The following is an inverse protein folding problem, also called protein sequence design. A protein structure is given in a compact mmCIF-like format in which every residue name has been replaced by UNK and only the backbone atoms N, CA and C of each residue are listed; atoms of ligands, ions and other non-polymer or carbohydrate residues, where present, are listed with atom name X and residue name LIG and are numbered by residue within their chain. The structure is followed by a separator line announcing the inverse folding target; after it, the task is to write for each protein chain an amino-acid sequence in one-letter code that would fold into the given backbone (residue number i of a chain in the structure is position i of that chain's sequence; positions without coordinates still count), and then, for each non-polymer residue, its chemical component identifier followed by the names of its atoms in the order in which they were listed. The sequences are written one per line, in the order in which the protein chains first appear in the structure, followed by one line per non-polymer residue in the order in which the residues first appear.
data_IF_195578928290
#
_entry.id   IF_195578928290
#
_cell.length_a   1.000
_cell.length_b   1.000
_cell.length_c   1.000
_cell.angle_alpha   90.00
_cell.angle_beta   90.00
_cell.angle_gamma   90.00
#
_symmetry.space_group_name_H-M   'P 1'
#
loop_
_entity.id
_entity.type
_entity.pdbx_description
1 polymer ?
#
# COMPACT_ATOMS: atom_id res chain seq x y z
N UNK A 1 -23.52 -7.31 -27.49
CA UNK A 1 -23.61 -7.75 -25.71
C UNK A 1 -24.82 -6.76 -24.76
N UNK A 2 -25.79 -6.19 -24.57
CA UNK A 2 -25.96 -5.53 -23.39
C UNK A 2 -24.71 -5.40 -22.14
N UNK A 3 -24.11 -3.98 -22.00
CA UNK A 3 -23.44 -3.75 -20.62
C UNK A 3 -24.18 -4.54 -19.59
N UNK A 4 -23.50 -4.59 -18.53
CA UNK A 4 -23.94 -4.62 -17.06
C UNK A 4 -23.98 -3.46 -16.61
N UNK A 5 -25.25 -2.74 -16.04
CA UNK A 5 -25.36 -1.87 -15.35
C UNK A 5 -25.37 -2.08 -13.70
N UNK A 6 -24.88 -0.90 -12.98
CA UNK A 6 -24.55 -0.86 -11.55
C UNK A 6 -24.64 0.72 -10.90
N UNK A 7 -25.40 0.68 -9.53
CA UNK A 7 -25.23 1.74 -8.88
C UNK A 7 -23.39 2.31 -8.75
N UNK A 8 -23.20 1.88 -8.07
CA UNK A 8 -21.90 1.66 -7.68
C UNK A 8 -20.87 0.38 -7.72
N UNK A 9 -19.72 0.73 -8.16
CA UNK A 9 -18.64 -0.11 -8.94
C UNK A 9 -17.57 -0.07 -7.74
N UNK A 10 -17.24 -1.05 -7.34
CA UNK A 10 -16.03 -0.83 -6.63
C UNK A 10 -14.70 -1.46 -7.16
N UNK A 11 -13.27 -1.26 -7.39
CA UNK A 11 -12.50 -1.73 -7.92
C UNK A 11 -11.13 -1.77 -6.94
N UNK A 12 -11.18 -3.23 -6.55
CA UNK A 12 -10.13 -3.55 -5.74
C UNK A 12 -10.59 -3.89 -4.15
N UNK A 13 -9.97 -4.78 -3.42
CA UNK A 13 -10.37 -5.58 -2.09
C UNK A 13 -9.48 -5.44 -0.92
N UNK A 14 -8.78 -4.69 -1.18
CA UNK A 14 -7.86 -4.01 0.12
C UNK A 14 -9.07 -3.53 1.43
N UNK A 15 -8.56 -3.40 2.54
CA UNK A 15 -9.88 -2.69 3.79
C UNK A 15 -10.73 -1.54 3.31
N UNK A 16 -9.96 -0.52 1.84
CA UNK A 16 -10.75 0.63 1.59
C UNK A 16 -11.81 -0.18 0.97
N UNK A 17 -11.52 -0.67 -0.04
CA UNK A 17 -12.74 -1.69 -1.40
C UNK A 17 -13.72 -2.51 -0.37
N UNK A 18 -13.33 -3.29 0.52
CA UNK A 18 -14.09 -3.85 1.10
C UNK A 18 -14.70 -3.09 2.13
N UNK A 19 -14.44 -1.91 2.83
CA UNK A 19 -15.07 -1.14 3.76
C UNK A 19 -15.78 -0.64 3.04
N UNK A 20 -15.18 0.26 1.96
CA UNK A 20 -16.77 0.70 1.14
C UNK A 20 -17.92 0.09 0.22
N UNK A 21 -17.50 -1.20 0.08
CA UNK A 21 -18.80 -2.78 0.06
C UNK A 21 -19.64 -2.53 0.93
N UNK A 22 -18.99 -2.87 2.14
CA UNK A 22 -20.21 -2.76 3.15
C UNK A 22 -21.02 -1.34 3.66
N UNK A 23 -20.21 -0.38 3.55
CA UNK A 23 -21.35 0.97 3.30
C UNK A 23 -22.47 1.27 2.66
N UNK A 24 -21.41 1.14 1.29
CA UNK A 24 -22.34 0.97 -0.08
C UNK A 24 -23.76 -0.26 0.27
N UNK A 25 -23.57 -1.20 0.47
CA UNK A 25 -24.44 -2.56 0.53
C UNK A 25 -25.41 -2.31 1.65
N UNK A 26 -24.97 -1.49 3.00
CA UNK A 26 -26.06 -0.56 4.14
C UNK A 26 -26.84 0.28 3.31
N UNK A 27 -26.25 0.94 2.85
CA UNK A 27 -27.03 2.26 2.09
C UNK A 27 -27.77 1.66 0.68
N UNK A 28 -28.36 0.52 0.50
CA UNK A 28 -28.69 -0.15 -0.22
C UNK A 28 -28.39 0.14 -1.91
N UNK A 29 -26.83 0.17 -1.86
CA UNK A 29 -26.66 0.72 -3.18
C UNK A 29 -26.37 -0.70 -4.50
N UNK A 30 -26.67 -1.48 -3.93
CA UNK A 30 -26.37 -3.28 -4.36
C UNK A 30 -24.88 -3.21 -5.43
N UNK A 31 -23.78 -2.59 -3.99
CA UNK A 31 -22.39 -2.86 -5.13
C UNK A 31 -21.98 -3.73 -5.46
N UNK A 32 -21.52 -3.41 -7.03
CA UNK A 32 -20.39 -4.59 -7.85
C UNK A 32 -18.91 -4.43 -6.56
N UNK A 33 -18.45 -5.53 -6.21
CA UNK A 33 -16.94 -4.99 -6.37
C UNK A 33 -15.92 -6.32 -7.25
N UNK A 34 -14.89 -5.91 -7.68
CA UNK A 34 -13.88 -6.34 -8.37
C UNK A 34 -12.81 -6.41 -7.79
N UNK A 35 -11.97 -7.92 -7.24
CA UNK A 35 -10.82 -8.50 -6.26
C UNK A 35 -9.63 -8.05 -6.69
N UNK A 36 -9.94 -7.92 -8.04
CA UNK A 36 -8.23 -7.55 -8.96
C UNK A 36 -7.44 -8.78 -8.30
N UNK A 37 -6.35 -9.28 -8.83
CA UNK A 37 -5.24 -10.19 -8.95
C UNK A 37 -4.80 -10.62 -7.84
N UNK A 38 -4.84 -10.08 -6.84
CA UNK A 38 -4.80 -10.37 -5.33
C UNK A 38 -5.68 -10.06 -4.53
N UNK A 39 -6.44 -10.86 -3.87
CA UNK A 39 -8.14 -10.52 -3.38
C UNK A 39 -7.40 -10.27 -1.64
N UNK A 40 -7.90 -9.14 -1.15
CA UNK A 40 -7.62 -8.37 0.15
C UNK A 40 -6.29 -7.95 -0.22
N UNK A 41 -5.36 -7.46 -1.22
CA UNK A 41 -4.65 -6.75 -1.37
C UNK A 41 -3.26 -7.10 -0.69
N UNK A 42 -2.38 -5.86 -0.07
CA UNK A 42 -0.99 -6.42 0.49
C UNK A 42 -1.22 -6.77 1.82
N UNK A 43 -2.29 -6.85 2.71
CA UNK A 43 -2.19 -7.28 3.79
C UNK A 43 -2.37 -8.88 3.82
N UNK A 44 -2.73 -9.71 2.97
CA UNK A 44 -2.33 -10.87 2.37
C UNK A 44 -1.24 -11.29 2.62
N UNK A 45 -0.41 -10.63 2.35
CA UNK A 45 1.33 -10.80 2.77
C UNK A 45 1.69 -10.45 4.12
N UNK A 46 1.13 -10.05 4.87
CA UNK A 46 1.77 -9.20 6.48
C UNK A 46 1.26 -11.22 6.89
N UNK A 47 1.67 -11.08 7.99
CA UNK A 47 1.94 -12.42 8.95
C UNK A 47 1.18 -11.85 10.17
N UNK A 48 1.17 -11.08 10.92
CA UNK A 48 0.58 -10.49 11.54
C UNK A 48 -0.13 -9.06 11.91
N UNK A 49 -1.46 -8.79 11.69
CA UNK A 49 -1.47 -7.35 12.29
C UNK A 49 -2.50 -7.53 13.33
N UNK A 50 -1.53 -5.90 14.14
CA UNK A 50 -1.36 -6.01 15.43
C UNK A 50 -2.20 -4.78 16.18
N UNK A 51 -2.22 -3.72 14.90
CA UNK A 51 -2.66 -2.12 14.69
C UNK A 51 -4.15 -1.92 14.47
N UNK A 52 -4.99 -3.09 14.33
CA UNK A 52 -5.99 -2.58 13.20
C UNK A 52 -6.90 -2.73 14.77
N UNK A 53 -7.75 -1.73 15.15
CA UNK A 53 -8.83 -1.60 16.61
C UNK A 53 -9.68 -2.86 15.98
N UNK A 54 -9.96 -3.44 17.18
CA UNK A 54 -10.74 -4.78 17.33
C UNK A 54 -10.70 -5.74 17.45
N UNK A 55 -8.98 -5.86 17.22
CA UNK A 55 -8.12 -7.29 17.20
C UNK A 55 -7.46 -7.04 18.24
N UNK A 56 -7.74 -7.30 19.62
CA UNK A 56 -6.94 -7.14 21.20
C UNK A 56 -5.42 -8.70 21.10
N UNK A 57 -5.62 -9.36 20.73
CA UNK A 57 -4.85 -10.56 20.39
C UNK A 57 -4.12 -10.75 18.65
N UNK A 58 -4.13 -9.60 18.42
CA UNK A 58 -4.04 -9.68 16.39
C UNK A 58 -4.50 -10.13 15.87
N UNK A 59 -4.71 -10.71 14.13
CA UNK A 59 -5.09 -11.48 13.53
C UNK A 59 -4.04 -11.44 12.15
N UNK A 60 -3.81 -12.49 11.78
CA UNK A 60 -3.01 -13.09 10.51
C UNK A 60 -3.26 -12.10 9.11
N UNK A 61 -2.58 -11.02 8.41
CA UNK A 61 -3.41 -10.85 7.18
C UNK A 61 -4.36 -10.97 6.55
N UNK A 62 -4.39 -12.57 6.30
CA UNK A 62 -4.99 -13.51 5.44
C UNK A 62 -5.71 -13.33 6.37
N UNK A 63 -6.70 -13.73 7.28
CA UNK A 63 -7.57 -13.93 8.01
C UNK A 63 -8.52 -12.54 8.33
N UNK A 64 -7.64 -11.43 9.13
CA UNK A 64 -8.36 -9.96 9.14
C UNK A 64 -8.96 -10.04 7.13
N UNK A 65 -8.54 -10.13 6.52
CA UNK A 65 -9.16 -9.82 5.21
C UNK A 65 -9.93 -10.84 4.70
N UNK A 66 -10.03 -11.83 4.47
CA UNK A 66 -11.51 -12.74 4.56
C UNK A 66 -12.27 -12.52 5.89
N UNK A 67 -11.94 -11.72 6.81
CA UNK A 67 -13.09 -11.19 7.97
C UNK A 67 -14.13 -10.06 7.44
N UNK A 68 -13.24 -9.12 6.69
CA UNK A 68 -13.35 -7.73 5.54
C UNK A 68 -14.27 -8.32 5.17
N UNK A 69 -14.31 -9.65 3.49
CA UNK A 69 -14.47 -10.33 2.51
C UNK A 69 -16.30 -10.57 2.99
N UNK A 70 -16.11 -11.56 4.06
CA UNK A 70 -17.39 -12.03 4.81
C UNK A 70 -18.53 -11.14 5.27
N UNK A 71 -18.04 -10.03 5.71
CA UNK A 71 -18.85 -9.22 6.11
C UNK A 71 -19.35 -8.27 4.84
N UNK A 72 -18.50 -8.10 4.03
CA UNK A 72 -19.58 -7.26 3.08
C UNK A 72 -20.17 -7.97 2.41
N UNK A 73 -19.90 -9.29 1.79
CA UNK A 73 -20.64 -10.64 1.66
C UNK A 73 -21.73 -10.59 2.41
N UNK A 74 -22.21 -10.52 3.55
CA UNK A 74 -23.41 -10.54 4.84
C UNK A 74 -23.95 -9.40 4.20
N UNK A 75 -23.33 -8.53 4.05
CA UNK A 75 -24.63 -7.49 3.78
C UNK A 75 -24.94 -7.41 1.91
N UNK A 76 -24.69 -8.70 0.96
CA UNK A 76 -25.53 -8.23 -0.15
C UNK A 76 -24.38 -7.64 -1.05
N UNK A 77 -23.25 -7.62 -0.78
CA UNK A 77 -21.99 -7.24 -2.09
C UNK A 77 -21.86 -8.15 -2.83
N UNK A 78 -22.17 -8.32 -4.19
CA UNK A 78 -21.78 -8.90 -4.97
C UNK A 78 -19.79 -9.07 -5.20
N UNK A 79 -19.22 -10.01 -5.06
CA UNK A 79 -17.81 -9.97 -5.59
C UNK A 79 -17.37 -10.81 -6.25
N UNK A 80 -16.59 -10.46 -7.54
CA UNK A 80 -15.96 -10.68 -8.51
C UNK A 80 -14.53 -10.88 -8.43
N UNK A 81 -13.89 -12.05 -8.88
CA UNK A 81 -12.79 -12.15 -9.37
C UNK A 81 -12.56 -11.12 -10.67
N UNK A 82 -10.91 -10.53 -10.67
CA UNK A 82 -10.31 -10.28 -12.02
C UNK A 82 -9.89 -8.54 -12.13
N UNK A 83 -9.39 -8.43 -12.63
CA UNK A 83 -8.76 -7.13 -12.98
C UNK A 83 -9.13 -6.23 -13.73
N UNK A 84 -9.38 -5.22 -13.80
CA UNK A 84 -9.96 -3.94 -14.80
C UNK A 84 -8.33 -3.62 -15.32
N UNK A 85 -9.27 -3.71 -16.60
CA UNK A 85 -7.68 -3.73 -18.14
C UNK A 85 -8.24 -2.26 -18.75
N UNK A 86 -9.45 -1.64 -18.61
CA UNK A 86 -9.65 -0.56 -18.92
C UNK A 86 -10.60 0.53 -18.54
N UNK A 87 -10.64 1.72 -18.28
CA UNK A 87 -11.42 2.77 -17.66
C UNK A 87 -11.73 3.44 -19.31
N UNK A 88 -13.38 4.05 -19.20
CA UNK A 88 -13.77 5.11 -19.37
C UNK A 88 -14.58 5.87 -18.41
N UNK A 89 -13.91 6.95 -17.89
CA UNK A 89 -14.25 8.22 -17.32
C UNK A 89 -14.73 9.52 -17.77
N UNK A 90 -15.09 9.31 -19.48
CA UNK A 90 -15.17 10.52 -19.94
C UNK A 90 -16.76 10.94 -20.00
N UNK A 91 -17.52 10.37 -19.37
CA UNK A 91 -19.05 10.48 -19.24
C UNK A 91 -19.77 9.39 -18.63
N UNK A 92 -20.45 9.66 -17.30
CA UNK A 92 -21.29 9.18 -17.03
C UNK A 92 -22.41 8.74 -17.84
N UNK A 93 -23.23 6.90 -17.52
CA UNK A 93 -22.59 6.17 -16.79
C UNK A 93 -21.22 6.06 -17.10
N UNK A 94 -20.02 5.76 -16.37
CA UNK A 94 -18.63 5.09 -16.73
C UNK A 94 -18.68 3.92 -16.87
N UNK A 95 -17.62 3.28 -17.50
CA UNK A 95 -17.71 1.87 -18.32
C UNK A 95 -15.91 1.27 -17.58
N UNK A 96 -16.03 0.40 -17.02
CA UNK A 96 -15.00 -0.29 -16.99
C UNK A 96 -15.00 -1.81 -17.63
N UNK A 97 -13.65 -1.79 -18.20
CA UNK A 97 -13.78 -3.21 -19.11
C UNK A 97 -12.83 -4.09 -17.91
N UNK A 98 -13.04 -5.04 -17.62
CA UNK A 98 -12.57 -6.40 -16.61
C UNK A 98 -11.78 -7.54 -17.76
N UNK A 99 -11.03 -8.44 -17.40
CA UNK A 99 -10.68 -9.63 -17.63
C UNK A 99 -11.49 -10.14 -19.13
N UNK A 100 -11.23 -10.69 -19.63
CA UNK A 100 -11.99 -11.23 -20.95
C UNK A 100 -13.15 -10.96 -21.09
N UNK A 101 -12.93 -9.44 -21.71
CA UNK A 101 -13.46 -8.38 -22.42
C UNK A 101 -14.95 -7.81 -21.35
N UNK A 102 -15.65 -8.14 -20.41
CA UNK A 102 -16.66 -8.37 -19.44
C UNK A 102 -16.33 -6.79 -18.98
N UNK A 103 -17.68 -6.00 -19.45
CA UNK A 103 -17.62 -4.70 -19.53
C UNK A 103 -18.81 -4.26 -18.22
N UNK A 104 -18.99 -3.16 -17.44
CA UNK A 104 -19.83 -2.97 -16.34
C UNK A 104 -20.16 -1.40 -16.76
N UNK A 105 -20.98 -0.67 -16.71
CA UNK A 105 -21.24 0.24 -16.47
C UNK A 105 -21.69 0.58 -15.20
N UNK A 106 -21.28 1.96 -15.02
CA UNK A 106 -21.83 2.47 -13.68
C UNK A 106 -21.88 3.96 -13.11
N UNK A 107 -22.90 4.05 -12.31
CA UNK A 107 -22.90 5.64 -12.30
C UNK A 107 -22.17 5.83 -11.11
N UNK A 108 -21.88 4.90 -10.18
CA UNK A 108 -20.43 5.63 -9.62
C UNK A 108 -19.71 4.69 -9.51
N UNK A 109 -17.87 4.97 -9.10
CA UNK A 109 -17.01 4.18 -8.91
C UNK A 109 -15.94 4.68 -8.33
N UNK A 110 -15.58 3.76 -7.12
CA UNK A 110 -15.22 4.36 -6.08
C UNK A 110 -13.46 3.12 -6.30
N UNK A 111 -12.60 3.83 -6.95
CA UNK A 111 -10.78 3.35 -7.20
C UNK A 111 -10.33 3.18 -6.02
N UNK A 112 -10.23 2.15 -5.37
CA UNK A 112 -9.76 1.28 -3.81
C UNK A 112 -8.29 0.18 -4.43
N UNK A 113 -8.05 0.72 -5.35
CA UNK A 113 -6.69 -0.17 -6.24
C UNK A 113 -5.59 -0.39 -5.04
N UNK A 114 -5.03 0.33 -4.13
CA UNK A 114 -4.17 0.63 -3.33
C UNK A 114 -3.12 1.08 -3.81
N UNK A 115 -1.98 0.66 -3.49
CA UNK A 115 -0.05 1.33 -3.72
C UNK A 115 0.21 -0.19 -3.77
N UNK A 116 1.07 -0.29 -4.66
CA UNK A 116 2.42 -1.06 -4.42
C UNK A 116 3.56 -1.29 -3.66
N UNK A 117 4.57 -1.83 -2.65
CA UNK A 117 5.92 -1.15 -2.30
C UNK A 117 6.54 -1.72 -3.38
N UNK A 118 7.93 -0.58 -3.82
CA UNK A 118 8.61 -1.11 -4.20
C UNK A 118 9.67 -2.13 -3.93
N UNK A 119 10.07 -2.99 -4.69
CA UNK A 119 11.20 -4.22 -4.21
C UNK A 119 12.47 -3.65 -4.48
N UNK A 120 13.39 -4.17 -4.14
CA UNK A 120 14.94 -4.60 -5.15
C UNK A 120 14.80 -5.09 -6.32
N UNK A 121 13.95 -6.13 -5.79
CA UNK A 121 14.31 -6.97 -7.17
C UNK A 121 15.59 -7.82 -6.95
N UNK A 122 15.66 -8.53 -5.80
CA UNK A 122 16.69 -9.54 -5.64
C UNK A 122 16.15 -10.98 -5.59
N UNK A 123 17.08 -11.70 -5.89
CA UNK A 123 16.01 -13.14 -5.67
C UNK A 123 15.63 -13.99 -4.36
N UNK A 124 16.10 -13.37 -3.71
CA UNK A 124 15.69 -14.02 -2.54
C UNK A 124 14.71 -13.35 -1.55
N UNK A 125 14.30 -11.88 -2.20
CA UNK A 125 13.21 -11.08 -1.41
C UNK A 125 12.02 -11.52 -1.34
N UNK A 126 11.35 -11.93 -2.35
CA UNK A 126 9.99 -12.95 -2.07
C UNK A 126 10.49 -13.81 -1.21
N UNK A 127 11.51 -14.99 -1.10
CA UNK A 127 11.65 -16.01 0.17
C UNK A 127 11.62 -15.35 1.62
N UNK A 128 11.83 -13.91 1.62
CA UNK A 128 11.72 -13.61 2.91
C UNK A 128 11.08 -12.21 3.28
N UNK A 129 9.80 -12.33 2.22
CA UNK A 129 8.44 -11.53 2.48
C UNK A 129 8.07 -12.10 3.72
N UNK A 130 7.73 -10.74 4.60
CA UNK A 130 7.11 -11.44 5.85
C UNK A 130 7.91 -12.31 6.99
N UNK A 131 8.87 -12.87 6.72
CA UNK A 131 9.93 -13.43 7.28
C UNK A 131 11.22 -12.54 7.24
N UNK A 132 11.39 -11.19 7.72
CA UNK A 132 12.27 -10.38 7.97
C UNK A 132 12.44 -9.17 6.93
N UNK A 133 11.83 -9.32 5.90
CA UNK A 133 11.87 -8.32 4.80
C UNK A 133 10.66 -7.61 5.09
N UNK A 134 10.11 -6.25 4.94
CA UNK A 134 8.90 -5.60 5.51
C UNK A 134 9.03 -4.09 4.90
N UNK A 135 8.23 -3.82 4.18
CA UNK A 135 8.17 -2.17 3.53
C UNK A 135 7.19 -1.27 4.45
N UNK A 136 7.13 -1.32 5.82
CA UNK A 136 6.36 -0.58 6.46
C UNK A 136 7.08 -1.09 7.99
N UNK A 137 7.57 0.20 8.61
CA UNK A 137 8.47 0.21 9.58
C UNK A 137 7.35 0.39 10.85
N UNK A 138 6.30 1.31 10.77
CA UNK A 138 5.91 1.45 11.84
C UNK A 138 4.61 -0.03 11.73
N UNK A 139 4.30 -0.96 10.87
CA UNK A 139 3.41 -1.98 11.08
C UNK A 139 4.36 -2.96 11.44
N UNK A 140 5.38 -3.18 11.53
CA UNK A 140 6.37 -4.49 11.61
C UNK A 140 7.71 -4.11 12.55
N UNK A 141 7.60 -2.97 13.08
CA UNK A 141 8.66 -2.70 13.78
C UNK A 141 8.85 -3.09 15.03
N UNK A 142 7.44 -3.35 15.78
CA UNK A 142 7.75 -3.80 16.64
C UNK A 142 8.40 -5.29 16.92
N UNK A 143 7.82 -5.85 15.88
CA UNK A 143 8.81 -7.38 15.81
C UNK A 143 10.16 -7.46 16.00
N UNK A 144 10.84 -6.53 16.21
CA UNK A 144 12.33 -6.07 16.19
C UNK A 144 12.85 -5.78 17.26
N UNK A 145 11.96 -5.24 18.14
CA UNK A 145 12.32 -4.89 19.53
C UNK A 145 13.58 -5.76 20.41
N UNK A 146 14.62 -4.76 20.64
CA UNK A 146 15.91 -4.89 21.00
C UNK A 146 16.69 -5.73 19.73
N UNK A 147 16.46 -6.08 18.58
CA UNK A 147 16.81 -6.54 17.59
C UNK A 147 18.10 -5.33 16.76
N UNK A 148 19.18 -5.78 15.91
CA UNK A 148 19.00 -4.74 14.90
C UNK A 148 18.80 -5.16 13.50
N UNK A 149 18.09 -4.19 12.70
CA UNK A 149 17.51 -4.01 11.93
C UNK A 149 18.40 -3.24 11.00
N UNK A 150 18.29 -3.29 9.20
CA UNK A 150 18.13 -2.61 8.58
C UNK A 150 17.32 -1.91 7.68
N UNK A 151 17.92 -0.47 7.00
CA UNK A 151 16.58 0.24 6.08
C UNK A 151 17.91 0.67 4.81
N UNK A 152 16.93 0.29 3.89
CA UNK A 152 17.23 0.79 2.90
C UNK A 152 16.38 1.46 2.19
N UNK A 153 16.83 3.30 1.84
CA UNK A 153 16.68 4.12 1.19
C UNK A 153 17.53 5.65 2.05
N UNK A 154 17.64 6.95 1.63
CA UNK A 154 17.94 7.63 1.57
C UNK A 154 17.47 9.04 1.28
N UNK A 155 15.69 8.99 1.57
CA UNK A 155 15.29 9.93 1.51
C UNK A 155 14.36 10.56 2.83
N UNK A 156 13.46 11.17 2.67
CA UNK A 156 12.27 11.36 4.40
C UNK A 156 12.05 10.57 4.60
N UNK A 157 11.09 9.39 4.04
CA UNK A 157 10.72 8.59 4.46
C UNK A 157 11.61 7.47 5.29
N UNK A 158 12.78 7.59 4.74
CA UNK A 158 13.58 5.97 5.17
C UNK A 158 14.20 6.89 6.46
N UNK A 159 14.69 8.03 6.37
CA UNK A 159 15.03 8.98 7.78
C UNK A 159 14.02 9.01 9.05
N UNK A 160 12.68 8.99 8.45
CA UNK A 160 11.78 9.07 9.17
C UNK A 160 11.48 7.60 9.85
N UNK A 161 11.66 6.50 8.92
CA UNK A 161 11.73 4.75 9.57
C UNK A 161 12.43 4.88 10.54
N UNK A 162 13.76 5.19 10.32
CA UNK A 162 15.02 4.71 10.34
C UNK A 162 14.72 5.30 11.96
N UNK A 163 14.48 6.82 11.83
CA UNK A 163 14.23 7.26 13.31
C UNK A 163 13.06 6.68 14.63
N UNK A 164 12.12 5.80 14.04
CA UNK A 164 11.12 5.48 14.43
C UNK A 164 11.44 4.35 14.86
N UNK A 165 12.44 3.17 13.99
CA UNK A 165 12.87 1.90 14.58
C UNK A 165 13.97 2.52 15.27
N UNK A 166 14.79 3.29 15.72
CA UNK A 166 15.93 3.33 16.75
C UNK A 166 14.97 3.42 18.51
N UNK A 167 13.39 3.63 18.49
CA UNK A 167 12.77 3.31 19.67
C UNK A 167 12.33 2.21 20.33
N UNK A 168 12.58 1.28 18.96
CA UNK A 168 12.54 -0.77 19.44
C UNK A 168 13.75 -1.32 18.78
N UNK A 169 14.02 -1.22 17.89
CA UNK A 169 15.52 -1.55 18.17
C UNK A 169 16.48 -1.36 18.47
N UNK A 170 17.40 -2.27 18.65
CA UNK A 170 18.70 -1.95 19.30
C UNK A 170 19.82 -0.92 18.66
N UNK A 171 19.97 -1.43 17.34
CA UNK A 171 20.70 -0.70 15.82
C UNK A 171 19.63 -0.80 15.16
N UNK A 172 20.14 0.15 14.29
CA UNK A 172 19.52 0.47 13.01
C UNK A 172 20.33 0.98 11.84
N UNK A 173 20.67 0.39 11.19
CA UNK A 173 21.48 0.78 9.46
C UNK A 173 20.85 0.94 8.57
N UNK A 174 21.19 1.85 7.77
CA UNK A 174 20.85 2.49 6.97
C UNK A 174 21.61 2.85 5.43
N UNK A 175 21.02 1.66 4.60
CA UNK A 175 21.86 1.71 3.35
C UNK A 175 21.25 2.36 2.01
N UNK A 176 22.41 2.85 1.99
CA UNK A 176 22.61 4.37 0.95
C UNK A 176 22.98 3.92 -0.34
N UNK A 177 22.50 4.01 -1.26
CA UNK A 177 23.29 4.05 -2.79
C UNK A 177 24.13 5.04 -3.23
N UNK A 178 23.55 5.91 -2.88
CA UNK A 178 24.41 7.10 -2.67
C UNK A 178 25.31 7.63 -1.79
N UNK A 179 26.48 8.75 -1.78
CA UNK A 179 27.53 9.06 -0.68
C UNK A 179 26.32 10.39 0.31
N UNK A 180 25.28 10.63 -0.33
CA UNK A 180 24.38 11.31 0.75
C UNK A 180 23.60 10.77 0.94
N UNK A 181 22.50 11.41 2.21
CA UNK A 181 20.73 11.33 2.24
C UNK A 181 20.29 12.29 1.04
N UNK A 182 19.31 11.99 0.62
CA UNK A 182 18.40 12.89 -0.55
C UNK A 182 17.49 13.64 0.77
N UNK A 183 17.53 13.17 1.70
CA UNK A 183 16.45 13.99 2.86
C UNK A 183 16.59 15.64 3.32
N UNK A 184 15.76 16.28 3.46
CA UNK A 184 15.75 17.70 4.01
C UNK A 184 16.78 17.53 5.16
N UNK A 185 17.30 18.46 5.11
CA UNK A 185 18.77 18.97 5.85
C UNK A 185 18.27 18.50 7.68
N UNK A 186 17.19 19.12 8.24
CA UNK A 186 16.56 18.43 9.19
C UNK A 186 16.55 17.11 9.98
N UNK A 187 16.06 16.22 8.47
CA UNK A 187 16.37 14.88 8.52
C UNK A 187 17.32 14.51 8.85
N UNK A 188 18.41 14.71 8.08
CA UNK A 188 19.95 14.01 8.40
C UNK A 188 20.37 14.78 9.35
N UNK A 189 20.59 16.24 9.60
CA UNK A 189 20.77 15.92 11.17
C UNK A 189 20.06 15.57 11.88
N UNK A 190 18.72 15.02 12.08
CA UNK A 190 18.94 14.04 13.23
C UNK A 190 18.74 12.71 13.46
N UNK A 191 19.10 12.18 12.02
CA UNK A 191 19.82 10.85 11.91
C UNK A 191 21.06 11.28 12.07
N UNK A 192 22.17 12.21 11.67
CA UNK A 192 23.41 12.20 12.31
C UNK A 192 23.66 12.38 13.14
N UNK A 193 22.51 12.64 14.30
CA UNK A 193 22.86 13.25 15.76
C UNK A 193 22.16 11.88 16.65
N UNK A 194 21.78 10.67 15.58
CA UNK A 194 21.34 9.43 16.86
C UNK A 194 22.17 8.44 16.98
N UNK A 195 22.66 7.93 18.07
CA UNK A 195 23.64 7.02 18.25
C UNK A 195 23.42 5.54 17.94
N UNK A 196 21.95 5.17 17.60
CA UNK A 196 21.73 3.66 17.40
C UNK A 196 21.69 3.61 15.54
N UNK A 197 21.76 4.61 15.35
CA UNK A 197 21.91 4.73 13.72
C UNK A 197 23.42 5.21 12.97
N UNK A 198 23.49 3.58 12.04
CA UNK A 198 25.12 4.18 11.47
C UNK A 198 24.42 4.22 9.85
N UNK A 199 24.91 5.11 8.88
CA UNK A 199 24.66 5.12 7.71
C UNK A 199 25.80 4.77 6.42
N UNK A 200 25.21 3.52 6.30
CA UNK A 200 26.12 2.98 5.37
C UNK A 200 26.04 3.56 3.89
N UNK A 201 26.73 4.43 3.28
CA UNK A 201 26.64 5.07 2.21
C UNK A 201 27.56 4.52 1.30
N UNK A 202 27.06 4.64 -0.10
CA UNK A 202 27.53 3.87 -1.26
C UNK A 202 27.35 2.50 -1.05
N UNK A 203 26.61 2.07 -0.77
CA UNK A 203 26.04 0.32 -0.64
C UNK A 203 24.80 -0.16 -1.17
N UNK A 204 24.99 -0.95 -1.87
CA UNK A 204 24.18 -1.93 -2.37
C UNK A 204 23.58 -2.97 -2.05
N UNK A 205 22.06 -3.71 -1.15
CA UNK A 205 21.94 -4.55 -1.28
C UNK A 205 21.94 -5.77 -2.31
N UNK A 206 22.40 -6.94 -2.58
CA UNK A 206 22.47 -7.57 -3.20
C UNK A 206 22.42 -9.27 -3.45
N UNK A 207 21.69 -8.82 -2.06
CA UNK A 207 21.06 -11.07 -1.87
C UNK A 207 20.73 -10.29 -0.02
N UNK A 208 19.99 -11.44 0.24
CA UNK A 208 19.70 -11.58 1.24
C UNK A 208 20.16 -13.24 1.92
N UNK A 209 20.44 -13.67 3.34
CA UNK A 209 20.42 -15.05 3.85
C UNK A 209 19.50 -15.05 5.58
N UNK A 210 19.51 -16.13 5.06
CA UNK A 210 18.93 -17.21 6.56
C UNK A 210 18.44 -17.90 6.64
N UNK A 211 18.24 -18.86 7.14
CA UNK A 211 17.31 -20.27 7.38
C UNK A 211 16.01 -20.01 7.75
N UNK A 212 15.49 -19.64 8.83
CA UNK A 212 14.07 -19.48 8.97
C UNK A 212 13.62 -18.20 9.13
N UNK A 213 14.03 -17.28 8.44
CA UNK A 213 14.27 -15.44 8.36
C UNK A 213 15.11 -15.02 7.79
N UNK A 214 15.31 -13.56 7.69
CA UNK A 214 16.86 -12.68 7.58
C UNK A 214 17.32 -13.08 8.80
N UNK A 215 18.68 -13.27 8.23
CA UNK A 215 19.68 -13.31 9.29
C UNK A 215 20.79 -12.44 9.17
N UNK A 216 20.65 -11.71 7.96
CA UNK A 216 21.64 -10.97 7.33
C UNK A 216 21.49 -10.30 6.01
N UNK A 217 22.35 -9.47 5.22
CA UNK A 217 22.41 -9.07 4.03
C UNK A 217 23.39 -8.85 3.32
N UNK A 218 23.62 -9.44 2.26
CA UNK A 218 24.59 -8.90 1.19
C UNK A 218 24.73 -7.37 1.01
N UNK A 219 25.87 -7.06 1.32
CA UNK A 219 26.37 -5.93 0.41
C UNK A 219 27.31 -5.29 -0.36
N UNK A 220 27.00 -4.43 -1.36
CA UNK A 220 28.35 -4.40 -1.88
C UNK A 220 28.41 -2.59 -1.94
N UNK A 221 30.09 -2.52 -1.56
CA UNK A 221 30.33 -0.96 -1.30
C UNK A 221 30.52 -1.08 -2.82
N UNK A 222 30.03 0.74 -3.51
CA UNK A 222 30.60 1.39 -4.89
C UNK A 222 30.42 0.10 -5.97
N UNK A 223 29.77 -0.53 -5.83
CA UNK A 223 29.33 -1.20 -6.77
C UNK A 223 29.15 -0.94 -8.37
N UNK A 224 30.40 -1.85 -8.76
CA UNK A 224 30.91 -1.34 -10.27
C UNK A 224 31.81 -0.74 -10.60
N UNK A 225 32.49 -0.32 -9.20
CA UNK A 225 33.65 0.53 -9.75
C UNK A 225 35.34 -0.21 -9.45
N UNK A 226 36.57 0.62 -9.34
CA UNK A 226 37.52 -0.71 -9.40
C UNK A 226 38.11 -1.24 -7.92
N UNK A 227 37.46 -0.41 -7.00
CA UNK A 227 37.47 -0.30 -5.32
C UNK A 227 36.05 -1.11 -4.92
N UNK A 228 35.39 -1.84 -5.66
CA UNK A 228 34.36 -2.34 -5.21
C UNK A 228 34.56 -3.25 -3.80
N UNK A 229 33.65 -3.22 -2.57
CA UNK A 229 34.16 -3.97 -1.55
C UNK A 229 32.61 -4.92 -1.04
N UNK A 230 32.88 -6.06 -0.86
CA UNK A 230 31.81 -6.88 -0.27
C UNK A 230 31.52 -7.27 0.93
N UNK A 231 30.28 -6.49 1.90
CA UNK A 231 30.80 -6.96 3.17
C UNK A 231 29.10 -7.78 3.50
N UNK A 232 29.20 -8.61 4.37
CA UNK A 232 28.17 -9.40 4.89
C UNK A 232 27.64 -8.94 6.30
N UNK A 233 26.48 -8.14 6.60
CA UNK A 233 25.84 -7.49 7.57
C UNK A 233 24.74 -8.54 8.15
N UNK A 234 25.20 -8.82 9.57
CA UNK A 234 24.26 -9.78 10.23
C UNK A 234 23.12 -8.46 10.52
N UNK A 235 21.89 -8.83 10.22
CA UNK A 235 20.62 -8.55 10.86
C UNK A 235 19.39 -9.30 11.03
N UNK A 236 18.59 -8.68 11.91
CA UNK A 236 17.30 -9.32 12.55
C UNK A 236 16.17 -9.58 11.16
N UNK A 237 15.82 -8.20 10.42
CA UNK A 237 15.36 -7.58 9.79
C UNK A 237 15.70 -6.65 9.10
N UNK A 238 14.72 -6.49 7.45
CA UNK A 238 15.01 -5.70 6.65
C UNK A 238 14.12 -4.85 6.14
N UNK A 239 14.08 -3.43 6.31
CA UNK A 239 12.38 -2.64 5.81
C UNK A 239 13.38 -1.80 4.11
N UNK A 240 12.46 -1.79 3.13
CA UNK A 240 12.30 -1.17 2.28
C UNK A 240 12.00 -0.30 2.19
N UNK A 241 12.27 1.26 2.34
CA UNK A 241 11.92 2.89 1.99
C UNK A 241 12.32 3.23 0.82
N UNK A 242 11.89 2.83 -0.15
CA UNK A 242 12.39 2.76 -1.03
C UNK A 242 11.21 3.61 -2.11
N UNK A 243 9.44 3.61 -1.55
CA UNK A 243 8.98 4.12 -1.88
C UNK A 243 7.69 3.29 -1.98
N UNK A 244 6.72 3.73 -2.61
CA UNK A 244 5.71 3.19 -3.27
C UNK A 244 4.72 3.27 -4.38
N UNK A 245 4.44 2.70 -5.20
CA UNK A 245 3.99 3.03 -6.56
C UNK A 245 2.73 2.75 -6.27
N UNK A 246 1.21 4.10 -6.48
CA UNK A 246 -0.17 3.64 -6.79
C UNK A 246 -0.28 3.36 -8.14
N UNK A 247 -1.64 2.25 -7.50
CA UNK A 247 -1.92 1.37 -8.64
C UNK A 247 -3.35 2.37 -9.42
N UNK A 248 -2.74 3.04 -9.98
CA UNK A 248 -3.66 4.70 -10.49
C UNK A 248 -3.68 4.70 -11.80
N UNK A 249 -2.66 3.90 -12.71
CA UNK A 249 -2.21 4.16 -14.43
C UNK A 249 -3.72 3.72 -15.07
N UNK A 250 -4.25 2.74 -14.86
CA UNK A 250 -5.61 3.05 -15.44
C UNK A 250 -6.46 3.78 -15.68
N UNK A 251 -6.62 4.77 -14.95
CA UNK A 251 -7.14 5.86 -14.32
C UNK A 251 -6.64 7.28 -14.77
N UNK A 252 -5.00 7.22 -14.94
CA UNK A 252 -4.54 8.36 -14.96
C UNK A 252 -4.51 9.30 -16.29
N UNK A 253 -5.36 8.98 -17.34
CA UNK A 253 -5.81 9.84 -18.40
C UNK A 253 -6.79 10.74 -17.92
N UNK A 254 -7.59 10.52 -16.82
CA UNK A 254 -8.95 10.91 -16.48
C UNK A 254 -8.94 11.64 -15.50
N UNK A 255 -8.24 11.20 -14.02
CA UNK A 255 -8.05 11.73 -12.95
C UNK A 255 -6.79 12.51 -12.72
N UNK A 256 -6.91 13.84 -11.43
CA UNK A 256 -5.38 13.82 -11.45
C UNK A 256 -5.13 13.38 -10.80
N UNK A 257 -3.51 13.30 -10.90
CA UNK A 257 -2.64 12.16 -10.03
C UNK A 257 -1.55 13.70 -9.68
N UNK A 258 -0.73 13.27 -8.45
CA UNK A 258 0.78 13.80 -8.28
C UNK A 258 1.79 13.06 -9.22
N UNK A 259 3.05 13.59 -8.80
CA UNK A 259 4.25 13.52 -9.30
C UNK A 259 4.70 11.98 -9.33
N UNK A 260 3.85 11.57 -7.86
CA UNK A 260 4.48 10.15 -7.96
C UNK A 260 3.13 9.09 -8.29
N UNK A 261 2.07 9.74 -9.17
CA UNK A 261 0.75 8.72 -9.49
C UNK A 261 -0.29 8.37 -8.57
N UNK A 262 0.20 9.43 -6.91
CA UNK A 262 -1.37 9.21 -6.47
C UNK A 262 -2.25 9.87 -6.64
N UNK A 263 -3.58 9.53 -6.85
CA UNK A 263 -4.81 10.21 -7.29
C UNK A 263 -5.29 11.40 -6.27
N UNK A 264 -4.95 12.53 -6.33
CA UNK A 264 -5.46 13.72 -6.07
C UNK A 264 -7.11 13.67 -5.72
N UNK A 265 -7.52 14.06 -4.41
CA UNK A 265 -8.64 14.56 -3.84
C UNK A 265 -8.85 15.72 -3.56
N UNK A 266 -10.11 16.08 -3.60
CA UNK A 266 -10.99 17.49 -2.98
C UNK A 266 -10.62 17.69 -1.61
N UNK A 267 -9.70 17.68 -0.85
CA UNK A 267 -8.96 18.29 0.30
C UNK A 267 -9.47 16.96 1.31
N UNK A 268 -10.05 17.01 1.99
CA UNK A 268 -10.35 15.63 3.10
C UNK A 268 -11.18 14.48 2.71
N UNK A 269 -12.14 15.40 1.27
CA UNK A 269 -13.20 14.08 0.86
C UNK A 269 -12.44 13.32 -0.47
N UNK A 270 -13.13 11.90 -0.45
CA UNK A 270 -12.81 10.71 -1.27
C UNK A 270 -13.14 11.60 -2.73
N UNK A 271 -13.49 12.44 -3.13
CA UNK A 271 -14.06 12.97 -4.66
C UNK A 271 -12.60 13.08 -5.42
N UNK A 272 -12.83 12.59 -6.37
CA UNK A 272 -11.23 12.48 -8.09
C UNK A 272 -12.43 14.51 -8.41
N UNK A 273 -11.53 14.69 -9.55
CA UNK A 273 -11.89 15.68 -10.05
C UNK A 273 -13.06 15.38 -11.36
N UNK A 274 -13.73 14.19 -10.75
CA UNK A 274 -14.93 13.67 -11.92
C UNK A 274 -15.52 13.36 -10.78
N UNK A 275 -17.14 14.06 -11.10
CA UNK A 275 -18.09 13.80 -10.49
C UNK A 275 -18.46 12.29 -10.78
N UNK A 276 -18.86 11.87 -9.30
CA UNK A 276 -19.49 10.32 -9.13
C UNK A 276 -18.06 9.53 -9.32
N UNK A 277 -16.77 9.68 -9.43
CA UNK A 277 -15.65 8.72 -9.41
C UNK A 277 -14.82 9.34 -7.88
N UNK A 278 -14.31 8.37 -7.20
CA UNK A 278 -13.59 8.51 -5.93
C UNK A 278 -12.68 7.62 -5.63
N UNK A 279 -11.94 8.04 -5.25
CA UNK A 279 -10.62 7.52 -4.74
C UNK A 279 -10.40 7.03 -3.32
N UNK A 280 -10.16 5.72 -2.80
CA UNK A 280 -9.76 5.51 -1.09
C UNK A 280 -8.68 4.41 -1.01
N UNK A 281 -8.22 4.63 -0.04
CA UNK A 281 -7.30 3.93 0.40
C UNK A 281 -5.73 4.63 -0.17
N UNK A 282 -4.99 3.53 -0.47
CA UNK A 282 -3.52 3.88 -0.38
C UNK A 282 -3.53 4.42 -1.97
N UNK A 283 -4.12 4.29 -2.69
CA UNK A 283 -4.03 4.89 -4.04
C UNK A 283 -4.26 6.07 -4.29
N UNK A 284 -4.84 6.73 -3.02
CA UNK A 284 -4.61 8.33 -2.85
C UNK A 284 -4.11 8.63 -1.54
N UNK A 285 -3.64 7.94 -0.39
CA UNK A 285 -2.78 8.09 0.77
C UNK A 285 -1.24 8.15 0.35
N UNK A 286 -0.62 9.43 -0.52
CA UNK A 286 1.01 9.11 0.26
C UNK A 286 1.69 9.20 1.21
N UNK A 287 1.58 9.20 2.63
CA UNK A 287 1.47 9.46 3.61
C UNK A 287 1.64 8.50 4.63
N UNK A 288 -0.03 8.32 5.15
CA UNK A 288 -0.41 6.96 6.10
C UNK A 288 0.01 5.70 5.84
N UNK A 289 -0.68 5.18 4.62
CA UNK A 289 -0.91 3.82 4.29
C UNK A 289 -1.41 2.62 5.23
N UNK A 290 -2.38 3.41 6.45
CA UNK A 290 -2.59 2.20 7.35
C UNK A 290 -3.72 1.31 6.90
N UNK A 291 -4.06 0.39 7.11
CA UNK A 291 -4.98 -0.57 7.04
C UNK A 291 -6.81 0.26 7.55
N UNK A 292 -5.98 1.03 8.66
CA UNK A 292 -7.42 1.66 9.39
C UNK A 292 -7.93 3.22 8.91
N UNK A 293 -6.56 3.80 7.88
CA UNK A 293 -6.95 4.87 7.27
C UNK A 293 -7.56 4.07 5.79
N UNK A 294 -6.83 3.36 5.59
CA UNK A 294 -7.60 2.89 4.05
C UNK A 294 -9.12 2.79 4.20
N UNK A 295 -9.45 1.76 5.19
CA UNK A 295 -10.66 1.58 5.98
C UNK A 295 -11.44 2.78 6.20
N UNK A 296 -11.08 3.80 6.58
CA UNK A 296 -11.78 5.07 6.38
C UNK A 296 -11.87 5.74 5.86
N UNK A 297 -11.26 5.74 4.62
CA UNK A 297 -11.42 6.21 3.44
C UNK A 297 -12.44 5.50 2.71
N UNK A 298 -11.74 4.55 2.48
CA UNK A 298 -13.73 3.46 1.77
C UNK A 298 -14.95 3.90 2.66
N UNK A 299 -14.93 3.80 3.85
CA UNK A 299 -16.53 4.40 4.28
C UNK A 299 -16.98 5.90 3.84
N UNK A 300 -15.74 6.97 3.63
CA UNK A 300 -15.95 7.98 3.30
C UNK A 300 -16.12 8.16 1.56
N UNK A 301 -15.82 7.11 0.86
CA UNK A 301 -16.09 7.16 -0.48
C UNK A 301 -17.46 6.33 -0.63
N UNK A 302 -18.02 5.19 -0.09
CA UNK A 302 -19.45 4.88 0.10
C UNK A 302 -20.35 5.72 -0.10
N UNK A 303 -20.45 6.93 1.29
CA UNK A 303 -20.74 7.60 1.71
C UNK A 303 -21.25 8.95 0.69
N UNK A 304 -19.71 9.61 0.12
CA UNK A 304 -19.84 10.24 -1.31
C UNK A 304 -21.04 9.34 -1.97
N UNK A 305 -20.50 8.44 -2.49
CA UNK A 305 -21.43 7.54 -3.47
C UNK A 305 -22.93 7.87 -3.59
N UNK A 306 -23.22 7.32 -2.60
CA UNK A 306 -24.69 7.73 -1.90
C UNK A 306 -25.28 9.02 -1.94
N UNK A 307 -24.52 9.87 -1.61
CA UNK A 307 -25.11 11.25 -1.58
C UNK A 307 -25.47 11.67 -3.05
N UNK A 308 -24.01 11.14 -3.73
CA UNK A 308 -24.23 11.86 -5.22
C UNK A 308 -25.00 10.85 -5.99
N UNK A 309 -25.49 9.93 -6.06
CA UNK A 309 -26.44 9.16 -6.50
C UNK A 309 -27.83 9.90 -5.78
N UNK A 310 -28.04 10.31 -4.58
CA UNK A 310 -29.38 10.60 -4.24
C UNK A 310 -29.57 12.22 -4.85
N UNK A 311 -28.57 13.01 -4.99
CA UNK A 311 -28.56 14.20 -5.38
C UNK A 311 -28.92 14.33 -7.04
N UNK A 312 -28.79 12.96 -7.74
CA UNK A 312 -28.97 12.89 -9.18
C UNK A 312 -30.07 12.36 -9.55
N UNK A 313 -30.89 11.53 -8.40
CA UNK A 313 -31.81 11.10 -8.73
C UNK A 313 -31.62 9.48 -9.10
N UNK A 314 -30.40 9.07 -9.05
CA UNK A 314 -30.09 7.62 -9.51
C UNK A 314 -30.30 7.02 -8.63
#
# INVERSE_FOLDING_TARGET
MSREHRRCLIIGSGPAGYTAAIYASRANLSPLLYEGIQPGGQLTQTTEVENFPGYPEGVTGPAFTQDLRNQALRFGTEIRPGMATKADLSKAPYVITFEEGVEVEADTVIIATGASAKRLGLPDEEKYAGMGVSACAICDGFFYRNKKVAIVGGGDTACEEALYLTSLASHVYMIVRKDYLRASDIMRQRVAANEKITVLYEHNTVGLYGEDGVEGVHLVKRLGQPDEERVDLPIDGLFLAIGHHPNSELFADYVEVDEVGYIKTEGPTPRTGIPGVFAAGDVADPLYRQAVTAAASGCKAAIEAERYLGEHGL
#
